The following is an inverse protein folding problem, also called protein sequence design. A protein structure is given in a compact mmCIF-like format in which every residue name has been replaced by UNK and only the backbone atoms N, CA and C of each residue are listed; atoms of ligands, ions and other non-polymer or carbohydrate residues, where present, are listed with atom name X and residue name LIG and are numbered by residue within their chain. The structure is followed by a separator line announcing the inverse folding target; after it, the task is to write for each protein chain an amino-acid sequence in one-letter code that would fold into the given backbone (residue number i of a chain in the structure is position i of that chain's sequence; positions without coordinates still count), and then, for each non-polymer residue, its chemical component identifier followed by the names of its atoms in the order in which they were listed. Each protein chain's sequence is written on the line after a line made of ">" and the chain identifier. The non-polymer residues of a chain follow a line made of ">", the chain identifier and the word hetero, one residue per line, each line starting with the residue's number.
data_IF_716120805118
#
_entry.id   IF_716120805118
#
_cell.length_a   1.000
_cell.length_b   1.000
_cell.length_c   1.000
_cell.angle_alpha   90.00
_cell.angle_beta   90.00
_cell.angle_gamma   90.00
#
_symmetry.space_group_name_H-M   'P 1'
#
loop_
_entity.id
_entity.type
_entity.pdbx_description
1 polymer ?
#
# COMPACT_ATOMS: atom_id res chain seq x y z
N UNK A 1 -19.24 15.72 16.12
CA UNK A 1 -18.70 16.38 15.08
C UNK A 1 -17.93 14.94 14.20
N UNK A 2 -19.11 15.25 12.46
CA UNK A 2 -18.23 14.27 11.71
C UNK A 2 -16.60 15.09 11.48
N UNK A 3 -15.88 14.31 12.07
CA UNK A 3 -14.61 14.79 11.40
C UNK A 3 -14.64 13.83 9.98
N UNK A 4 -13.48 15.35 8.94
CA UNK A 4 -13.65 14.83 7.41
C UNK A 4 -12.92 13.33 7.25
N UNK A 5 -13.55 12.50 6.84
CA UNK A 5 -13.29 11.52 6.82
C UNK A 5 -12.63 11.05 5.41
N UNK A 6 -11.98 12.20 4.56
CA UNK A 6 -10.80 12.43 3.68
C UNK A 6 -9.76 12.27 4.53
N UNK A 7 -9.73 13.15 4.98
CA UNK A 7 -8.00 13.27 6.14
C UNK A 7 -7.57 11.47 6.47
N UNK A 8 -8.34 10.88 6.66
CA UNK A 8 -7.85 9.64 7.00
C UNK A 8 -7.55 8.71 6.09
N UNK A 9 -7.76 9.00 4.82
CA UNK A 9 -7.47 8.35 3.72
C UNK A 9 -6.56 8.65 2.93
N UNK A 10 -5.44 9.70 3.38
CA UNK A 10 -4.39 10.62 2.48
C UNK A 10 -3.16 10.17 2.69
N UNK A 11 -2.70 10.16 1.83
CA UNK A 11 -1.13 9.28 2.43
C UNK A 11 0.25 10.42 3.03
N UNK A 12 0.46 10.43 4.11
CA UNK A 12 1.73 11.18 4.86
C UNK A 12 3.15 10.96 4.08
N UNK A 13 3.17 9.35 3.89
CA UNK A 13 4.39 9.23 3.36
C UNK A 13 4.60 9.38 2.01
N UNK A 14 5.53 10.52 1.30
CA UNK A 14 5.21 10.56 -0.34
C UNK A 14 7.07 9.66 -0.53
N UNK A 15 7.21 9.34 -1.61
CA UNK A 15 8.33 9.11 -1.99
C UNK A 15 9.29 10.69 -2.50
N UNK A 16 9.84 10.41 -3.29
CA UNK A 16 10.98 10.88 -3.13
C UNK A 16 12.34 11.11 -4.81
N UNK A 17 12.17 12.19 -5.49
CA UNK A 17 12.97 11.39 -6.72
C UNK A 17 11.91 11.30 -7.88
N UNK A 18 12.90 10.35 -8.58
CA UNK A 18 12.08 9.48 -9.64
C UNK A 18 10.43 8.87 -9.04
N UNK A 19 10.75 8.37 -8.01
CA UNK A 19 9.63 7.53 -7.20
C UNK A 19 8.75 8.02 -7.41
N UNK A 20 8.74 9.78 -6.93
CA UNK A 20 7.63 10.99 -6.62
C UNK A 20 7.02 11.50 -7.66
N UNK A 21 7.84 11.46 -8.77
CA UNK A 21 7.52 11.59 -10.56
C UNK A 21 6.65 10.78 -10.97
N UNK A 22 7.14 9.05 -10.47
CA UNK A 22 5.97 8.08 -11.11
C UNK A 22 4.83 8.53 -10.18
N UNK A 23 4.70 8.18 -8.43
CA UNK A 23 3.94 8.36 -7.84
C UNK A 23 2.44 9.70 -8.41
N UNK A 24 2.92 10.84 -8.91
CA UNK A 24 2.19 11.73 -9.35
C UNK A 24 1.83 12.06 -10.51
N UNK A 25 2.16 11.02 -11.09
CA UNK A 25 1.21 10.42 -12.61
C UNK A 25 0.38 9.36 -11.98
N UNK A 26 0.56 8.54 -11.26
CA UNK A 26 0.13 6.98 -11.10
C UNK A 26 -1.12 7.19 -10.27
N UNK A 27 -1.08 8.37 -9.20
CA UNK A 27 -1.71 8.31 -8.40
C UNK A 27 -3.58 8.99 -8.65
N UNK A 28 -3.41 9.61 -9.75
CA UNK A 28 -4.73 9.88 -10.41
C UNK A 28 -5.39 9.29 -11.09
N UNK A 29 -4.49 8.44 -11.86
CA UNK A 29 -4.92 7.28 -12.94
C UNK A 29 -5.73 5.90 -11.61
N UNK A 30 -4.82 5.67 -10.73
CA UNK A 30 -5.64 4.73 -9.76
C UNK A 30 -6.92 5.26 -9.45
N UNK A 31 -6.78 6.71 -8.82
CA UNK A 31 -8.37 7.19 -8.07
C UNK A 31 -8.99 6.73 -9.23
N UNK A 32 -9.01 7.19 -10.42
CA UNK A 32 -10.17 7.05 -11.51
C UNK A 32 -10.75 5.89 -11.83
N UNK A 33 -9.91 4.75 -11.28
CA UNK A 33 -10.21 3.56 -11.57
C UNK A 33 -10.38 2.78 -9.99
N UNK A 34 -10.61 3.46 -9.13
CA UNK A 34 -11.08 3.07 -7.76
C UNK A 34 -9.90 2.30 -6.51
N UNK A 35 -8.69 2.61 -6.99
CA UNK A 35 -7.46 1.90 -6.25
C UNK A 35 -7.00 3.74 -5.26
N UNK A 36 -6.37 2.70 -4.48
CA UNK A 36 -5.23 4.15 -3.85
C UNK A 36 -3.88 3.80 -3.97
N UNK A 37 -3.26 4.20 -4.29
CA UNK A 37 -1.49 4.16 -4.36
C UNK A 37 -0.90 3.98 -3.21
N UNK A 38 -0.31 2.84 -2.79
CA UNK A 38 0.38 2.56 -1.53
C UNK A 38 1.94 2.55 -1.58
N UNK A 39 2.73 2.40 -2.81
CA UNK A 39 3.99 2.91 -2.97
C UNK A 39 4.38 2.18 -4.20
N UNK A 40 5.50 3.91 -4.60
CA UNK A 40 6.18 3.88 -5.74
C UNK A 40 7.46 3.10 -5.24
N UNK A 41 8.08 2.39 -6.00
CA UNK A 41 9.18 1.87 -5.42
C UNK A 41 10.38 1.55 -6.97
N UNK A 42 11.50 2.54 -6.81
CA UNK A 42 12.28 2.49 -7.84
C UNK A 42 13.81 1.29 -7.64
N UNK A 43 14.00 0.23 -8.30
CA UNK A 43 14.93 -0.53 -8.11
C UNK A 43 15.70 -0.95 -9.38
N UNK A 44 16.89 -1.16 -8.97
CA UNK A 44 18.07 -1.14 -9.96
C UNK A 44 18.74 -0.53 -11.01
N UNK A 45 20.22 -0.89 -11.09
CA UNK A 45 20.84 0.41 -12.16
C UNK A 45 20.62 0.15 -13.65
N UNK A 46 20.44 -0.81 -14.08
CA UNK A 46 20.78 -1.77 -15.48
C UNK A 46 19.55 -1.50 -16.01
N UNK A 47 18.17 -1.61 -15.58
CA UNK A 47 17.39 -2.00 -16.22
C UNK A 47 16.43 -1.86 -14.94
N UNK A 48 15.52 -0.41 -14.96
CA UNK A 48 14.45 0.58 -13.47
C UNK A 48 13.53 -0.64 -13.44
N UNK A 49 13.31 -1.44 -11.95
CA UNK A 49 11.82 -2.08 -12.10
C UNK A 49 11.29 -0.81 -11.40
N UNK A 50 10.12 -0.56 -11.91
CA UNK A 50 9.29 0.62 -11.51
C UNK A 50 8.08 -0.36 -10.76
N UNK A 51 8.36 -0.39 -9.38
CA UNK A 51 7.40 -1.04 -8.84
C UNK A 51 6.15 -0.02 -7.99
N UNK A 52 4.80 -0.59 -8.55
CA UNK A 52 3.70 0.31 -7.86
C UNK A 52 2.64 -0.45 -7.39
N UNK A 53 2.60 -0.50 -5.61
CA UNK A 53 1.74 -0.73 -4.79
C UNK A 53 0.64 -0.29 -4.65
N UNK A 54 -0.68 -0.75 -5.50
CA UNK A 54 -1.67 -0.13 -5.05
C UNK A 54 -3.04 -1.60 -4.68
N UNK A 55 -4.10 -0.92 -4.02
CA UNK A 55 -5.24 -1.70 -3.60
C UNK A 55 -6.68 -0.87 -3.64
N UNK A 56 -7.21 -1.78 -3.20
CA UNK A 56 -8.86 -1.07 -2.95
C UNK A 56 -8.74 -0.77 -2.08
N UNK A 57 -9.97 0.41 -1.60
CA UNK A 57 -10.14 0.90 -0.11
C UNK A 57 -10.28 -0.33 0.77
N UNK A 58 -10.57 -1.35 0.53
CA UNK A 58 -10.87 -2.61 1.32
C UNK A 58 -9.57 -3.40 1.23
N UNK A 59 -7.91 -3.15 1.13
CA UNK A 59 -6.92 -3.76 1.05
C UNK A 59 -7.18 -4.81 -0.19
N UNK A 60 -7.94 -4.70 -1.17
CA UNK A 60 -7.85 -5.95 -2.18
C UNK A 60 -7.33 -5.87 -3.66
N UNK A 61 -6.62 -6.56 -4.28
CA UNK A 61 -6.54 -6.31 -5.83
C UNK A 61 -6.48 -7.34 -6.41
N UNK A 62 -6.74 -7.68 -7.33
CA UNK A 62 -6.99 -9.04 -8.65
C UNK A 62 -5.49 -9.04 -9.33
N UNK A 63 -5.24 -10.03 -10.19
CA UNK A 63 -4.76 -10.38 -11.46
C UNK A 63 -5.01 -9.15 -12.35
N UNK A 64 -5.99 -9.08 -12.73
CA UNK A 64 -6.94 -8.69 -13.74
C UNK A 64 -7.08 -6.86 -13.27
N UNK A 65 -6.79 -6.67 -12.22
CA UNK A 65 -6.97 -5.13 -11.72
C UNK A 65 -5.23 -4.84 -11.65
N UNK A 66 -4.32 -6.21 -11.21
CA UNK A 66 -3.06 -5.35 -11.96
C UNK A 66 -2.95 -5.12 -13.18
N UNK A 67 -3.20 -6.19 -14.28
CA UNK A 67 -3.19 -5.71 -15.97
C UNK A 67 -4.14 -4.72 -16.21
N UNK A 68 -5.11 -3.97 -15.83
CA UNK A 68 -5.38 -2.75 -15.97
C UNK A 68 -4.88 -1.72 -15.62
N UNK A 69 -4.72 -1.96 -14.09
CA UNK A 69 -3.40 -0.44 -14.20
C UNK A 69 -2.16 -0.52 -14.92
N UNK A 70 -2.01 -1.94 -15.03
CA UNK A 70 -0.62 -1.64 -16.11
C UNK A 70 -0.90 -1.29 -17.58
N UNK A 71 -1.87 -1.57 -18.00
CA UNK A 71 -2.32 -1.25 -19.25
C UNK A 71 -2.67 0.59 -19.24
N UNK A 72 -3.16 1.45 -18.62
CA UNK A 72 -3.71 2.35 -18.20
C UNK A 72 -2.30 3.32 -18.16
N UNK A 73 -1.77 2.88 -16.85
CA UNK A 73 -0.26 3.68 -16.98
C UNK A 73 1.07 3.53 -17.75
N UNK A 74 1.14 2.16 -18.22
CA UNK A 74 2.37 2.37 -19.57
C UNK A 74 2.43 3.40 -20.58
N UNK A 75 1.58 3.76 -21.14
CA UNK A 75 1.22 4.70 -21.83
C UNK A 75 1.54 5.99 -21.59
N UNK A 76 1.48 6.30 -20.25
CA UNK A 76 1.39 7.42 -19.51
C UNK A 76 3.17 7.58 -19.56
N UNK A 77 3.47 6.92 -18.22
CA UNK A 77 4.88 6.81 -18.36
C UNK A 77 5.61 6.81 -19.54
N UNK A 78 5.45 6.60 -20.84
CA UNK A 78 6.31 6.69 -21.69
C UNK A 78 6.62 8.17 -22.42
N UNK A 79 4.71 8.29 -22.67
CA UNK A 79 4.48 9.61 -23.15
C UNK A 79 5.20 10.97 -22.54
N UNK A 80 5.13 10.51 -20.69
CA UNK A 80 5.58 12.02 -19.93
C UNK A 80 7.47 11.59 -19.96
N UNK A 81 7.92 10.17 -20.16
CA UNK A 81 9.28 10.23 -20.21
C UNK A 81 10.24 10.58 -18.61
N UNK A 82 9.31 10.07 -17.80
CA UNK A 82 9.90 10.10 -16.71
C UNK A 82 10.91 8.91 -16.09
N UNK A 83 10.84 8.07 -16.92
CA UNK A 83 12.15 7.23 -16.76
C UNK A 83 12.90 6.96 -17.50
N UNK A 84 14.02 7.79 -17.91
CA UNK A 84 15.20 7.14 -18.57
C UNK A 84 15.55 5.69 -18.90
N UNK A 85 15.30 5.32 -19.85
CA UNK A 85 16.11 4.12 -20.30
C UNK A 85 14.72 2.82 -20.21
N UNK A 86 15.51 1.71 -20.81
CA UNK A 86 14.33 0.80 -20.24
C UNK A 86 13.82 0.34 -18.89
N UNK A 87 12.81 -0.01 -18.61
CA UNK A 87 12.19 -0.29 -17.65
C UNK A 87 11.49 -2.08 -17.37
N UNK A 88 11.24 -2.19 -16.57
CA UNK A 88 9.90 -3.32 -16.41
C UNK A 88 8.87 -2.27 -15.07
N UNK A 89 7.85 -2.32 -15.47
CA UNK A 89 6.79 -2.09 -14.72
C UNK A 89 5.91 -2.97 -13.81
N UNK A 90 6.10 -3.12 -12.87
CA UNK A 90 5.58 -4.25 -12.16
C UNK A 90 4.20 -3.40 -10.91
N UNK A 91 3.08 -4.16 -11.38
CA UNK A 91 1.89 -3.96 -10.15
C UNK A 91 1.56 -5.13 -9.45
N UNK A 92 1.89 -4.91 -8.09
CA UNK A 92 1.43 -5.20 -6.81
C UNK A 92 0.20 -4.91 -5.80
N UNK A 93 -0.01 -5.83 -4.99
CA UNK A 93 -0.55 -5.48 -3.66
C UNK A 93 0.85 -5.40 -2.59
N UNK A 94 0.33 -4.51 -1.77
CA UNK A 94 1.37 -4.32 -0.31
C UNK A 94 1.54 -5.40 0.17
N UNK A 95 1.03 -6.24 0.03
CA UNK A 95 0.85 -8.07 0.90
C UNK A 95 1.48 -7.71 2.09
N UNK A 96 2.36 -8.76 2.54
CA UNK A 96 2.64 -9.27 3.90
C UNK A 96 3.92 -7.83 4.25
N UNK A 97 4.83 -7.39 3.22
CA UNK A 97 5.60 -6.41 3.54
C UNK A 97 5.00 -4.73 3.49
N UNK A 98 3.76 -4.93 4.25
CA UNK A 98 2.81 -3.82 4.24
C UNK A 98 3.42 -2.78 4.57
N UNK A 99 3.68 -1.01 3.45
CA UNK A 99 3.74 0.06 4.18
C UNK A 99 2.35 0.77 4.70
N UNK A 100 2.63 0.98 5.90
CA UNK A 100 2.01 2.06 6.56
C UNK A 100 2.17 3.70 6.26
N UNK A 101 0.97 3.98 5.28
CA UNK A 101 1.13 5.39 5.15
C UNK A 101 0.19 6.29 5.17
N UNK A 102 -0.85 5.66 5.52
CA UNK A 102 -2.65 6.83 5.85
C UNK A 102 -2.94 6.86 7.30
N UNK A 103 -3.87 7.15 7.74
CA UNK A 103 -4.34 6.92 9.16
C UNK A 103 -4.62 5.66 9.15
N UNK A 104 -5.97 5.18 8.27
CA UNK A 104 -6.65 4.30 7.92
C UNK A 104 -5.80 2.83 8.35
N UNK A 105 -4.32 3.04 7.59
CA UNK A 105 -3.75 1.87 7.85
C UNK A 105 -3.09 1.18 9.12
N UNK A 106 -3.42 2.46 10.04
CA UNK A 106 -2.77 2.10 11.56
C UNK A 106 -3.70 1.88 12.20
N UNK A 107 -4.78 2.05 11.92
CA UNK A 107 -6.62 1.72 12.47
C UNK A 107 -6.65 0.42 12.06
N UNK A 108 -6.90 0.26 10.54
CA UNK A 108 -6.91 -1.47 9.94
C UNK A 108 -6.12 -2.31 10.55
N UNK A 109 -5.14 -2.26 10.85
CA UNK A 109 -4.01 -3.12 11.12
C UNK A 109 -3.30 -3.14 12.73
N UNK A 110 -4.88 -2.31 13.61
CA UNK A 110 -4.53 -2.61 15.15
C UNK A 110 -4.64 -4.11 15.30
N UNK A 111 -3.61 -4.09 16.63
CA UNK A 111 -3.17 -4.73 17.34
C UNK A 111 -1.81 -5.85 16.62
N UNK A 112 -1.21 -5.59 15.50
CA UNK A 112 -0.47 -6.07 14.58
C UNK A 112 0.82 -5.35 14.97
N UNK A 113 2.45 -5.98 14.99
CA UNK A 113 3.01 -6.01 14.92
C UNK A 113 3.93 -4.91 13.95
N UNK A 114 4.55 -3.52 14.12
CA UNK A 114 4.77 -2.49 13.19
C UNK A 114 5.64 -2.18 13.61
N UNK A 115 6.86 -1.69 12.35
CA UNK A 115 8.07 -1.00 12.69
C UNK A 115 7.98 0.52 12.33
N UNK A 116 8.50 1.38 13.08
CA UNK A 116 8.13 2.99 12.67
C UNK A 116 9.88 3.42 12.88
N UNK A 117 9.96 4.49 12.04
CA UNK A 117 11.62 4.74 11.70
C UNK A 117 11.44 5.65 11.71
N UNK A 118 11.60 7.15 12.89
CA UNK A 118 11.75 8.58 12.88
C UNK A 118 12.49 9.00 11.76
N UNK A 119 12.81 10.61 11.09
CA UNK A 119 13.20 11.12 10.61
C UNK A 119 14.44 11.51 11.04
N UNK A 120 14.13 12.04 12.22
CA UNK A 120 15.83 11.94 13.32
C UNK A 120 15.81 11.34 14.51
N UNK A 121 16.78 11.68 15.36
CA UNK A 121 17.02 10.41 16.24
C UNK A 121 16.35 11.05 17.90
N UNK A 122 15.54 10.55 18.38
CA UNK A 122 14.94 10.64 19.40
C UNK A 122 15.69 10.13 20.70
N UNK A 123 16.07 10.47 21.98
CA UNK A 123 16.57 9.57 23.01
C UNK A 123 17.48 8.56 22.76
N UNK A 124 18.24 8.89 21.01
CA UNK A 124 19.57 7.87 20.57
C UNK A 124 18.37 6.89 19.70
N UNK A 125 17.57 6.78 20.04
CA UNK A 125 17.07 5.94 19.14
C UNK A 125 15.86 6.77 17.83
N UNK A 126 16.29 5.84 16.45
CA UNK A 126 15.37 6.27 15.42
C UNK A 126 14.26 5.42 14.63
N UNK A 127 14.38 3.77 15.58
CA UNK A 127 13.55 2.98 15.02
C UNK A 127 12.60 2.02 16.29
N UNK A 128 11.78 2.42 16.01
CA UNK A 128 10.57 1.46 17.51
C UNK A 128 9.78 0.28 16.15
N UNK A 129 9.69 -0.97 17.17
CA UNK A 129 9.02 -1.74 17.26
C UNK A 129 8.26 -2.19 18.15
N UNK A 130 6.81 -2.61 17.74
CA UNK A 130 6.05 -2.78 18.78
C UNK A 130 4.58 -3.00 18.05
N UNK A 131 3.51 -3.32 19.12
CA UNK A 131 1.99 -3.76 18.08
C UNK A 131 1.31 -2.15 18.38
N UNK A 132 0.58 -2.22 17.04
CA UNK A 132 -0.01 -1.21 16.69
C UNK A 132 -1.32 -0.87 17.66
N UNK A 133 -1.68 0.41 18.33
CA UNK A 133 -3.07 0.58 18.70
C UNK A 133 -4.25 1.77 17.82
N UNK A 134 -3.52 2.13 17.12
CA UNK A 134 -4.64 2.92 15.95
C UNK A 134 -3.72 4.09 15.69
N UNK A 135 -3.88 5.57 15.28
CA UNK A 135 -3.97 6.59 14.88
C UNK A 135 -4.47 7.57 15.63
N UNK A 136 -3.93 8.32 16.41
CA UNK A 136 -5.14 9.51 17.28
C UNK A 136 -4.33 10.83 17.34
N UNK A 137 -5.23 11.58 17.16
CA UNK A 137 -4.62 12.92 17.67
C UNK A 137 -3.36 13.53 16.37
N UNK A 138 -2.91 12.74 15.17
CA UNK A 138 -2.05 12.81 14.67
C UNK A 138 -0.98 12.35 14.86
N UNK A 139 -0.93 11.42 15.72
CA UNK A 139 0.15 10.64 16.33
C UNK A 139 -0.25 8.73 16.13
N UNK A 140 0.54 8.15 15.58
CA UNK A 140 0.71 7.17 15.64
C UNK A 140 1.13 6.25 16.73
N UNK A 141 0.25 5.65 17.21
CA UNK A 141 -0.21 5.04 18.65
C UNK A 141 0.59 3.26 18.59
N UNK A 142 1.61 3.01 19.45
CA UNK A 142 2.23 1.84 19.89
C UNK A 142 2.54 1.78 21.11
N UNK A 143 2.14 0.22 21.69
CA UNK A 143 2.82 -0.32 22.50
C UNK A 143 4.41 -1.07 21.99
N UNK A 144 5.58 -0.30 22.81
CA UNK A 144 7.05 -0.85 22.71
C UNK A 144 7.36 -1.09 23.80
N UNK A 145 8.63 -2.07 23.48
CA UNK A 145 9.20 -1.98 24.57
C UNK A 145 10.57 -1.45 24.47
N UNK A 146 10.71 -0.27 25.56
CA UNK A 146 11.83 0.48 25.66
C UNK A 146 12.74 -0.17 26.91
N UNK A 147 13.79 0.23 26.72
CA UNK A 147 15.13 0.09 27.45
C UNK A 147 14.75 0.83 28.84
N UNK A 148 15.13 -0.22 30.20
CA UNK A 148 14.60 0.68 31.20
C UNK A 148 13.28 1.13 31.76
N UNK A 149 12.23 1.57 30.93
CA UNK A 149 10.93 1.66 31.31
C UNK A 149 9.89 0.01 31.14
N UNK A 150 10.07 -0.86 30.32
CA UNK A 150 9.57 -1.91 29.76
C UNK A 150 8.29 -1.66 28.65
N UNK A 151 7.30 -2.17 28.97
CA UNK A 151 6.40 -2.05 28.03
C UNK A 151 5.68 -1.30 27.95
N UNK A 152 5.46 0.31 26.77
CA UNK A 152 4.53 1.40 27.08
C UNK A 152 3.57 1.93 25.78
N UNK A 153 2.85 2.44 25.99
CA UNK A 153 2.39 3.23 24.84
C UNK A 153 3.15 4.59 24.81
N UNK A 154 3.23 4.60 23.42
CA UNK A 154 4.10 5.67 22.67
C UNK A 154 2.92 6.33 21.79
N UNK A 155 2.64 8.10 21.64
CA UNK A 155 2.58 8.33 20.67
C UNK A 155 3.97 8.81 19.71
N UNK A 156 3.69 8.66 18.51
CA UNK A 156 4.78 9.06 17.37
C UNK A 156 4.32 10.34 16.57
N UNK A 157 4.40 11.52 16.83
CA UNK A 157 3.67 12.37 15.98
C UNK A 157 3.93 12.25 14.30
N UNK A 158 2.57 12.17 13.22
CA UNK A 158 3.25 12.22 12.11
C UNK A 158 4.19 12.12 11.19
N UNK A 159 4.36 13.73 11.75
CA UNK A 159 5.76 14.49 11.23
C UNK A 159 7.23 14.49 11.67
N UNK A 160 7.30 13.60 12.45
CA UNK A 160 8.47 12.92 12.54
C UNK A 160 8.74 11.40 12.09
N UNK A 161 7.68 10.88 11.85
CA UNK A 161 8.21 9.50 10.98
C UNK A 161 8.27 9.29 9.75
N UNK A 162 9.48 9.07 9.55
CA UNK A 162 9.96 8.77 8.21
C UNK A 162 9.41 7.54 6.92
N UNK A 163 9.37 6.26 7.84
CA UNK A 163 8.79 5.11 7.25
C UNK A 163 8.22 3.93 8.35
N UNK A 164 7.38 3.28 7.88
CA UNK A 164 6.28 2.59 8.56
C UNK A 164 5.77 1.33 8.10
N UNK A 165 5.99 0.35 8.29
CA UNK A 165 5.59 -0.99 8.11
C UNK A 165 5.14 -1.72 9.26
N UNK A 166 4.09 -2.80 8.44
CA UNK A 166 4.01 -4.67 9.14
C UNK A 166 5.68 -5.03 9.15
N UNK A 167 5.59 -5.89 10.60
CA UNK A 167 6.94 -6.55 10.90
C UNK A 167 6.09 -7.65 10.50
N UNK A 168 6.57 -8.87 9.53
CA UNK A 168 6.70 -10.33 9.61
C UNK A 168 6.58 -11.39 10.71
N UNK A 169 5.31 -11.23 11.31
CA UNK A 169 5.20 -12.67 11.88
C UNK A 169 3.88 -13.08 11.44
N UNK A 170 3.74 -14.68 12.46
CA UNK A 170 2.84 -15.85 11.97
C UNK A 170 1.37 -14.96 11.66
N UNK A 171 1.03 -14.21 12.79
CA UNK A 171 0.19 -13.60 12.95
C UNK A 171 -0.65 -13.25 11.53
N UNK A 172 0.55 -11.97 11.23
CA UNK A 172 0.39 -11.37 9.93
C UNK A 172 0.03 -12.12 8.60
N UNK A 173 1.27 -13.80 8.66
CA UNK A 173 1.05 -14.36 7.33
C UNK A 173 -0.40 -15.31 7.59
N UNK A 174 -1.15 -15.43 8.64
CA UNK A 174 -2.17 -16.08 8.93
C UNK A 174 -3.09 -15.24 8.19
N UNK A 175 -2.74 -14.06 8.55
CA UNK A 175 -4.36 -12.77 8.23
C UNK A 175 -4.00 -12.44 6.94
N UNK A 176 -2.62 -12.45 6.06
CA UNK A 176 -2.49 -11.99 4.84
C UNK A 176 -3.23 -13.64 4.06
N UNK A 177 -3.01 -14.44 4.04
CA UNK A 177 -3.39 -15.93 3.63
C UNK A 177 -4.98 -16.06 3.52
N UNK A 178 -5.63 -15.28 4.69
CA UNK A 178 -6.82 -15.17 5.03
C UNK A 178 -7.69 -13.88 3.90
N UNK A 179 -7.31 -12.82 3.96
CA UNK A 179 -7.36 -11.64 3.02
C UNK A 179 -6.96 -12.05 1.91
N UNK A 180 -5.72 -12.49 0.86
CA UNK A 180 -5.98 -13.47 -0.56
C UNK A 180 -6.91 -14.12 -0.49
N UNK A 181 -7.15 -15.33 0.11
CA UNK A 181 -8.29 -16.46 -0.44
C UNK A 181 -9.74 -15.68 -0.41
N UNK A 182 -9.61 -14.92 0.44
CA UNK A 182 -11.09 -13.46 0.01
C UNK A 182 -11.29 -12.97 -1.21
N UNK A 183 -10.00 -12.50 -1.59
CA UNK A 183 -10.24 -11.81 -2.90
C UNK A 183 -9.96 -12.94 -4.17
N UNK A 184 -9.79 -14.46 -4.32
CA UNK A 184 -9.69 -15.15 -5.11
C UNK A 184 -10.90 -15.38 -5.32
N UNK A 185 -12.14 -15.75 -4.51
CA UNK A 185 -13.31 -16.20 -4.50
C UNK A 185 -13.99 -15.16 -5.18
N UNK A 186 -14.03 -14.02 -4.88
CA UNK A 186 -14.68 -12.61 -5.79
C UNK A 186 -14.31 -12.43 -6.65
N UNK A 187 -12.87 -13.34 -7.58
CA UNK A 187 -12.29 -13.44 -8.46
C UNK A 187 -13.23 -14.06 -9.68
N UNK A 188 -13.40 -15.54 -9.12
CA UNK A 188 -13.58 -16.81 -9.80
C UNK A 188 -15.70 -16.49 -9.90
N UNK A 189 -16.30 -15.40 -9.19
CA UNK A 189 -17.72 -15.37 -9.13
C UNK A 189 -17.64 -14.16 -10.48
N UNK A 190 -16.94 -13.50 -10.61
CA UNK A 190 -16.91 -12.47 -11.67
C UNK A 190 -16.75 -13.04 -13.06
N UNK A 191 -16.27 -14.18 -13.38
CA UNK A 191 -16.00 -14.87 -14.76
C UNK A 191 -16.75 -15.62 -14.78
N UNK A 192 -18.25 -15.48 -14.59
CA UNK A 192 -19.64 -16.43 -15.36
C UNK A 192 -19.78 -15.76 -16.38
N UNK A 193 -18.86 -15.63 -17.44
CA UNK A 193 -19.57 -15.33 -19.02
C UNK A 193 -20.17 -16.48 -19.01
N UNK A 194 -21.72 -16.77 -18.83
CA UNK A 194 -22.32 -17.67 -19.29
C UNK A 194 -22.55 -18.14 -20.97
N UNK A 195 -22.71 -19.72 -21.10
CA UNK A 195 -22.44 -19.83 -22.70
C UNK A 195 -22.94 -18.91 -23.56
N UNK A 196 -22.23 -18.28 -24.54
CA UNK A 196 -22.81 -17.45 -25.36
C UNK A 196 -23.57 -18.12 -26.63
N UNK A 197 -25.29 -18.22 -26.48
CA UNK A 197 -26.25 -18.50 -27.46
C UNK A 197 -25.17 -18.98 -28.62
N UNK A 198 -24.96 -20.08 -29.11
CA UNK A 198 -24.73 -20.56 -31.14
C UNK A 198 -26.07 -20.03 -31.35
N UNK A 199 -25.59 -19.24 -32.77
CA UNK A 199 -27.14 -18.68 -33.16
C UNK A 199 -26.47 -20.20 -34.61
N UNK A 200 -28.05 -21.15 -34.23
CA UNK A 200 -28.09 -21.61 -35.13
C UNK A 200 -28.43 -20.93 -36.52
N UNK A 201 -27.42 -21.07 -37.60
CA UNK A 201 -27.70 -20.89 -38.45
C UNK A 201 -28.02 -22.50 -39.60
N UNK A 202 -30.07 -22.38 -39.44
CA UNK A 202 -30.11 -23.39 -40.38
C UNK A 202 -30.43 -22.73 -41.55
N UNK A 203 -29.76 -22.97 -42.91
CA UNK A 203 -29.92 -22.89 -44.49
C UNK A 203 -30.61 -21.46 -45.32
#
# INVERSE_FOLDING_TARGET
>A
MAGDTSASRERFFRETGLAAAVAELAEPVLEDLGFRLVRVHIQGREGKIVQIMAERPDGTITVNDCETISRQLSPLLDVHDVISGSYRLEISSPGIDRPLVRPSDFEDWADHEAKVELSEMVDGRKRFRGRLEGFEDGEIRMEVDLPEVGPTVVGFPVSLVSDAKLVLTDELVREALRRAKKSRQTDDAGNDVGPGDEVDLED
#
